data_IF_423884644601
#
_entry.id   IF_423884644601
#
_cell.length_a   1.000
_cell.length_b   1.000
_cell.length_c   1.000
_cell.angle_alpha   90.00
_cell.angle_beta   90.00
_cell.angle_gamma   90.00
#
_symmetry.space_group_name_H-M   'P 1'
#
loop_
_entity.id
_entity.type
_entity.pdbx_description
1 polymer ?
#
# COMPACT_ATOMS: atom_id res chain seq x y z
N UNK A 1 -15.80 10.78 9.14
CA UNK A 1 -14.43 10.44 8.64
C UNK A 1 -14.87 10.45 6.72
N UNK A 2 -13.63 10.71 6.39
CA UNK A 2 -13.67 10.25 5.06
C UNK A 2 -12.70 9.56 4.79
N UNK A 3 -13.43 8.78 3.97
CA UNK A 3 -12.38 7.44 2.82
C UNK A 3 -11.73 8.13 2.13
N UNK A 4 -10.63 8.03 1.82
CA UNK A 4 -10.04 8.52 0.83
C UNK A 4 -9.32 7.08 -0.40
N UNK A 5 -9.65 7.16 -1.77
CA UNK A 5 -9.32 6.68 -2.71
C UNK A 5 -7.97 6.58 -3.45
N UNK A 6 -7.90 5.84 -4.19
CA UNK A 6 -6.11 5.97 -4.45
C UNK A 6 -5.85 7.02 -5.58
N UNK A 7 -6.65 7.50 -6.49
CA UNK A 7 -6.65 8.33 -7.26
C UNK A 7 -6.74 9.77 -6.69
N UNK A 8 -7.33 9.80 -5.70
CA UNK A 8 -7.64 11.06 -4.54
C UNK A 8 -6.30 11.50 -4.38
N UNK A 9 -5.73 10.26 -3.55
CA UNK A 9 -4.27 10.59 -2.96
C UNK A 9 -3.18 10.37 -4.03
N UNK A 10 -3.22 9.74 -5.00
CA UNK A 10 -2.44 10.39 -6.00
C UNK A 10 -2.39 11.91 -6.70
N UNK A 11 -3.73 12.41 -6.98
CA UNK A 11 -4.05 13.80 -7.34
C UNK A 11 -3.22 15.22 -6.40
N UNK A 12 -3.16 14.31 -5.09
CA UNK A 12 -2.16 14.89 -4.40
C UNK A 12 -1.41 14.95 -3.67
N UNK A 13 -0.30 14.20 -4.28
CA UNK A 13 0.26 13.02 -3.74
C UNK A 13 1.97 13.99 -3.08
N UNK A 14 2.09 14.91 -3.63
CA UNK A 14 3.01 16.04 -3.42
C UNK A 14 2.48 16.81 -2.26
N UNK A 15 1.30 16.95 -1.35
CA UNK A 15 1.32 17.48 -0.82
C UNK A 15 1.17 16.13 0.64
N UNK A 16 1.32 14.93 0.12
CA UNK A 16 1.14 13.94 1.51
C UNK A 16 2.58 13.66 1.20
N UNK A 17 4.03 13.92 0.13
CA UNK A 17 4.98 13.86 0.50
C UNK A 17 5.63 14.94 1.23
N UNK A 18 5.14 16.19 1.45
CA UNK A 18 5.68 17.25 2.04
C UNK A 18 5.36 17.50 3.44
N UNK A 19 4.19 16.68 3.70
CA UNK A 19 3.35 16.46 4.94
C UNK A 19 3.96 14.95 5.63
N UNK A 20 4.84 14.10 5.09
CA UNK A 20 4.86 12.69 5.41
C UNK A 20 5.17 12.81 6.94
N UNK A 21 5.99 13.29 7.59
CA UNK A 21 6.60 13.16 8.85
C UNK A 21 5.28 13.04 10.11
N UNK A 22 4.42 14.44 9.44
CA UNK A 22 3.61 15.06 10.31
C UNK A 22 2.30 14.00 10.54
N UNK A 23 2.12 13.53 8.99
CA UNK A 23 1.34 12.48 9.01
C UNK A 23 1.40 11.12 9.76
N UNK A 24 2.89 10.81 10.06
CA UNK A 24 3.45 9.14 10.58
C UNK A 24 2.79 10.23 12.01
N UNK A 25 3.29 10.96 12.22
CA UNK A 25 2.83 11.20 14.11
C UNK A 25 1.69 11.47 14.47
N UNK A 26 0.52 11.39 13.65
CA UNK A 26 -0.40 12.19 14.15
C UNK A 26 -1.60 11.01 14.06
N UNK A 27 -2.10 10.37 14.94
CA UNK A 27 -2.84 9.11 14.87
C UNK A 27 -4.18 9.16 14.04
N UNK A 28 -4.82 10.50 13.96
CA UNK A 28 -6.01 10.91 13.46
C UNK A 28 -5.99 10.66 11.75
N UNK A 29 -4.54 11.27 11.20
CA UNK A 29 -4.25 11.56 10.04
C UNK A 29 -3.87 10.24 9.71
N UNK A 30 -3.02 9.43 10.24
CA UNK A 30 -2.77 8.29 10.14
C UNK A 30 -3.29 6.91 9.45
N UNK A 31 -4.12 6.96 10.63
CA UNK A 31 -5.50 5.68 10.40
C UNK A 31 -6.32 6.39 9.54
N UNK A 32 -5.95 7.28 8.12
CA UNK A 32 -7.59 7.29 7.69
C UNK A 32 -7.33 6.61 7.02
N UNK A 33 -8.88 6.07 7.01
CA UNK A 33 -9.35 4.38 5.78
C UNK A 33 -8.71 5.14 4.52
N UNK A 34 -8.62 4.11 3.43
CA UNK A 34 -8.27 3.89 2.16
C UNK A 34 -9.15 2.91 1.88
N UNK A 35 -9.57 3.07 0.29
CA UNK A 35 -10.96 2.27 -0.19
C UNK A 35 -9.46 1.06 -0.94
N UNK A 36 -10.28 -0.30 -0.43
CA UNK A 36 -9.72 -1.36 -0.65
C UNK A 36 -8.33 -1.54 -0.76
N UNK A 37 -7.56 -0.86 0.39
CA UNK A 37 -6.45 -0.71 0.68
C UNK A 37 -6.08 -1.93 1.93
N UNK A 38 -5.39 -3.17 1.43
CA UNK A 38 -4.98 -4.29 2.42
C UNK A 38 -4.52 -5.71 1.73
N UNK A 39 -3.63 -6.03 3.09
CA UNK A 39 -2.98 -7.16 2.61
C UNK A 39 -4.27 -8.73 3.38
N UNK A 40 -4.38 -9.39 1.94
CA UNK A 40 -4.83 -10.52 2.17
C UNK A 40 -3.89 -11.68 2.20
N UNK A 41 -3.03 -12.45 2.53
CA UNK A 41 -1.88 -13.52 2.02
C UNK A 41 -2.14 -14.67 3.00
N UNK A 42 -2.50 -15.44 2.67
CA UNK A 42 -3.03 -16.89 3.40
C UNK A 42 -1.14 -17.08 3.83
N UNK A 43 -0.89 -18.00 5.38
CA UNK A 43 -1.66 -17.96 6.38
C UNK A 43 -2.61 -16.63 7.62
N UNK A 44 -1.92 -15.47 6.75
CA UNK A 44 -2.08 -14.59 7.97
C UNK A 44 -3.78 -13.73 7.67
N UNK A 45 -3.97 -13.60 8.89
CA UNK A 45 -5.73 -12.44 8.93
C UNK A 45 -5.44 -11.63 7.94
N UNK A 46 -6.24 -11.29 6.80
CA UNK A 46 -6.42 -9.76 6.42
C UNK A 46 -6.02 -8.95 7.13
N UNK A 47 -5.53 -7.79 6.83
CA UNK A 47 -4.91 -6.66 7.26
C UNK A 47 -5.06 -5.09 6.71
N UNK A 48 -5.89 -4.61 7.19
CA UNK A 48 -6.53 -3.18 6.47
C UNK A 48 -4.80 -2.56 6.58
N UNK A 49 -5.17 -1.05 5.52
CA UNK A 49 -4.28 -0.61 5.09
C UNK A 49 -4.68 0.80 5.83
N UNK A 50 -4.28 1.43 6.22
CA UNK A 50 -3.94 3.62 6.08
C UNK A 50 -3.28 4.41 5.27
N UNK A 51 -3.82 5.34 5.32
CA UNK A 51 -2.74 6.05 4.71
C UNK A 51 -1.58 6.57 5.20
N UNK A 52 -0.80 6.52 6.51
CA UNK A 52 0.00 5.93 6.65
C UNK A 52 0.83 4.77 6.80
N UNK A 53 0.15 3.53 6.29
CA UNK A 53 0.84 2.55 6.26
C UNK A 53 1.55 2.37 4.73
N UNK A 54 0.54 3.21 3.65
CA UNK A 54 0.93 3.40 2.38
C UNK A 54 1.54 3.86 2.08
N UNK A 55 1.88 5.31 2.73
CA UNK A 55 3.08 6.20 2.63
C UNK A 55 4.42 5.95 2.73
N UNK A 56 4.36 5.22 4.24
CA UNK A 56 5.93 4.70 4.91
C UNK A 56 6.11 3.46 2.90
N UNK A 57 4.88 2.51 3.17
CA UNK A 57 5.40 1.62 1.89
C UNK A 57 5.89 2.03 0.74
N UNK A 58 5.37 2.84 0.28
CA UNK A 58 5.28 3.74 -1.17
C UNK A 58 7.00 4.56 -0.82
N UNK A 59 6.86 5.64 0.59
CA UNK A 59 8.20 6.50 -0.06
C UNK A 59 9.64 5.62 0.72
N UNK A 60 8.93 4.54 1.50
CA UNK A 60 10.44 3.92 1.35
C UNK A 60 10.61 2.79 0.64
N UNK A 61 9.98 2.94 -0.74
CA UNK A 61 10.08 1.87 -1.67
C UNK A 61 10.30 0.46 -1.88
N UNK A 62 8.93 0.00 -0.83
CA UNK A 62 8.77 -0.96 -0.09
C UNK A 62 7.76 -1.50 -1.13
N UNK A 63 6.57 -1.00 -1.55
CA UNK A 63 5.21 -1.19 -2.07
C UNK A 63 5.39 -0.69 -3.25
N UNK A 64 6.56 -0.25 -3.97
CA UNK A 64 7.32 0.70 -5.18
C UNK A 64 7.66 -0.31 -6.42
N UNK A 65 6.95 -0.40 -7.41
CA UNK A 65 7.89 -1.55 -8.48
C UNK A 65 7.81 -0.60 -9.74
N UNK A 66 9.25 0.16 -10.19
CA UNK A 66 10.25 0.84 -10.42
C UNK A 66 10.79 -0.17 -11.70
N UNK A 67 10.73 -1.74 -11.52
CA UNK A 67 11.91 -2.28 -12.78
C UNK A 67 10.61 -3.50 -12.51
N UNK A 68 10.35 -3.97 -14.12
CA UNK A 68 9.79 -5.35 -14.45
C UNK A 68 10.36 -6.81 -13.91
N UNK A 69 11.47 -6.92 -13.47
CA UNK A 69 11.95 -7.63 -12.69
C UNK A 69 10.87 -8.35 -11.58
N UNK A 70 10.42 -7.56 -11.21
CA UNK A 70 9.54 -8.38 -9.55
C UNK A 70 8.07 -8.69 -10.67
N UNK A 71 7.49 -8.71 -11.72
CA UNK A 71 6.55 -9.04 -12.14
C UNK A 71 6.44 -10.16 -13.10
N UNK A 72 5.23 -11.05 -13.09
CA UNK A 72 5.55 -12.04 -13.48
C UNK A 72 5.35 -11.91 -15.56
N UNK A 73 6.37 -11.74 -16.47
CA UNK A 73 6.09 -11.21 -17.34
C UNK A 73 5.39 -12.01 -18.38
N UNK A 74 4.95 -13.47 -18.60
CA UNK A 74 3.97 -13.24 -19.01
C UNK A 74 2.26 -13.24 -19.03
N UNK A 75 1.86 -12.38 -17.41
CA UNK A 75 1.05 -11.97 -17.38
C UNK A 75 0.92 -10.55 -16.95
N UNK A 76 1.70 -9.97 -17.26
CA UNK A 76 1.80 -7.76 -17.18
C UNK A 76 2.62 -7.30 -18.40
N UNK A 77 1.88 -7.13 -19.61
CA UNK A 77 2.11 -6.45 -20.31
C UNK A 77 2.12 -5.02 -19.78
N UNK A 78 3.36 -4.69 -19.00
CA UNK A 78 2.79 -3.02 -18.69
C UNK A 78 4.40 -2.89 -18.68
N UNK A 79 4.30 -1.52 -19.13
CA UNK A 79 5.94 -1.33 -19.19
C UNK A 79 6.35 -0.30 -17.78
N UNK A 80 7.19 -0.56 -17.23
CA UNK A 80 7.69 -0.05 -15.85
C UNK A 80 8.70 0.40 -16.05
N UNK A 81 8.90 1.36 -15.25
CA UNK A 81 10.38 2.00 -15.22
C UNK A 81 10.42 3.01 -13.81
N UNK A 82 11.44 3.51 -13.72
CA UNK A 82 11.35 4.80 -12.48
C UNK A 82 10.70 5.50 -12.30
N UNK A 83 10.79 6.35 -13.38
CA UNK A 83 9.54 7.48 -14.26
C UNK A 83 8.74 7.02 -14.29
N UNK A 84 7.84 5.88 -14.46
CA UNK A 84 6.73 5.46 -14.43
C UNK A 84 6.46 4.31 -13.39
N UNK A 85 6.47 4.76 -12.17
CA UNK A 85 6.56 2.93 -10.82
C UNK A 85 4.67 3.15 -10.79
N UNK A 86 4.78 1.78 -10.42
CA UNK A 86 3.23 1.10 -9.64
C UNK A 86 3.53 1.41 -8.26
N UNK A 87 2.66 1.47 -7.44
CA UNK A 87 2.22 1.90 -6.51
C UNK A 87 1.62 0.99 -5.77
N UNK A 88 2.04 -0.40 -5.25
CA UNK A 88 0.78 -1.32 -4.34
C UNK A 88 0.22 -0.68 -3.50
N UNK A 89 -1.45 -0.96 -3.17
CA UNK A 89 -2.34 -0.58 -2.32
C UNK A 89 -2.96 -2.01 -1.80
N UNK A 90 -3.27 -2.97 -2.62
CA UNK A 90 -3.94 -4.52 -2.40
C UNK A 90 -3.07 -5.55 -2.79
N UNK A 91 -2.88 -6.11 -1.98
CA UNK A 91 -2.25 -7.41 -1.99
C UNK A 91 -3.16 -8.57 -1.58
N UNK A 92 -3.68 -9.60 -2.64
CA UNK A 92 -4.38 -10.77 -2.47
C UNK A 92 -3.63 -12.24 -3.09
N UNK A 93 -3.74 -13.38 -2.08
CA UNK A 93 -3.07 -14.27 -3.05
C UNK A 93 -2.79 -15.49 -1.99
N UNK A 94 -2.76 -16.65 -2.39
CA UNK A 94 -2.45 -17.73 -1.53
C UNK A 94 -0.98 -17.85 -1.71
N UNK A 95 0.00 -17.49 -0.81
CA UNK A 95 1.28 -17.63 -1.09
C UNK A 95 1.76 -19.06 -1.27
N UNK A 96 0.98 -20.14 -1.00
CA UNK A 96 1.65 -21.49 -1.51
C UNK A 96 1.42 -21.92 -3.18
N UNK A 97 -0.04 -21.39 -3.51
CA UNK A 97 -0.47 -21.51 -4.92
C UNK A 97 0.36 -20.67 -6.66
N UNK A 98 1.23 -19.57 -5.48
CA UNK A 98 1.97 -18.75 -6.82
C UNK A 98 0.95 -17.67 -7.44
N UNK A 99 -0.75 -17.69 -7.21
CA UNK A 99 -1.18 -16.73 -7.36
C UNK A 99 -1.50 -15.63 -6.84
N UNK A 100 -0.29 -14.59 -7.29
CA UNK A 100 0.20 -13.77 -6.70
C UNK A 100 -0.66 -12.46 -7.21
N UNK A 101 -2.00 -11.94 -7.03
CA UNK A 101 -2.79 -10.74 -7.27
C UNK A 101 -2.64 -9.67 -6.59
N UNK A 102 -1.73 -8.42 -7.29
CA UNK A 102 -1.89 -7.07 -6.54
C UNK A 102 -2.70 -5.88 -7.45
N UNK A 103 -3.54 -4.85 -6.51
CA UNK A 103 -3.78 -3.62 -7.23
C UNK A 103 -2.63 -2.74 -6.96
N UNK A 104 -2.38 -1.83 -8.36
CA UNK A 104 -1.44 -1.26 -7.71
C UNK A 104 -1.79 0.46 -8.40
N UNK A 105 -1.38 1.42 -8.54
CA UNK A 105 -1.65 2.43 -9.16
C UNK A 105 -0.54 2.65 -10.08
N UNK A 106 -0.83 2.95 -11.29
CA UNK A 106 0.48 3.38 -12.30
C UNK A 106 0.06 4.96 -12.99
N UNK A 107 1.62 5.07 -12.65
CA UNK A 107 1.28 6.74 -12.61
C UNK A 107 1.81 6.95 -14.15
N UNK A 108 1.98 5.54 -14.97
CA UNK A 108 2.21 5.86 -16.74
C UNK A 108 0.65 5.97 -17.02
N UNK A 109 -0.71 5.44 -16.65
CA UNK A 109 -1.58 5.28 -16.91
C UNK A 109 -3.05 5.79 -16.21
N UNK A 110 -2.18 6.96 -14.84
CA UNK A 110 -3.10 7.69 -14.21
C UNK A 110 -4.75 6.43 -13.84
N UNK A 111 -4.24 4.94 -13.94
CA UNK A 111 -5.51 4.43 -13.27
C UNK A 111 -5.03 3.17 -12.34
N UNK A 112 -5.83 2.62 -11.48
CA UNK A 112 -5.48 1.14 -11.23
C UNK A 112 -5.61 0.16 -11.87
N UNK A 113 -4.58 -0.68 -11.65
CA UNK A 113 -3.88 -1.88 -12.74
C UNK A 113 -3.98 -2.81 -12.00
N UNK A 114 -4.25 -4.47 -12.20
CA UNK A 114 -3.95 -5.38 -11.58
C UNK A 114 -2.94 -6.35 -11.76
N UNK A 115 -2.05 -6.24 -11.16
CA UNK A 115 -0.68 -7.29 -11.67
C UNK A 115 -0.54 -8.43 -10.56
N UNK A 116 0.43 -8.75 -11.24
CA UNK A 116 1.15 -10.36 -10.78
C UNK A 116 2.71 -10.21 -10.39
N UNK A 117 2.85 -10.88 -9.43
CA UNK A 117 3.79 -10.78 -8.85
C UNK A 117 5.13 -11.60 -8.26
N UNK A 118 6.05 -11.85 -8.74
CA UNK A 118 6.64 -13.15 -8.76
C UNK A 118 6.86 -13.24 -7.03
N UNK A 119 6.34 -12.46 -6.13
CA UNK A 119 6.43 -12.84 -4.80
C UNK A 119 5.77 -11.92 -3.78
N UNK A 120 5.08 -12.23 -2.98
CA UNK A 120 4.41 -11.56 -2.09
C UNK A 120 5.03 -11.51 -0.76
N UNK A 121 5.87 -12.47 -0.31
CA UNK A 121 6.42 -12.83 1.02
C UNK A 121 7.02 -10.95 1.35
N UNK A 122 8.17 -10.56 0.16
CA UNK A 122 8.93 -9.41 0.50
C UNK A 122 7.91 -8.17 0.89
N UNK A 123 6.66 -7.93 0.23
CA UNK A 123 5.57 -6.45 0.49
C UNK A 123 4.76 -7.61 1.66
N UNK A 124 4.63 -8.69 2.12
CA UNK A 124 3.87 -8.94 3.15
C UNK A 124 4.78 -8.36 4.37
N UNK A 125 6.21 -8.75 4.94
CA UNK A 125 6.75 -8.35 5.61
C UNK A 125 7.28 -7.11 5.98
N UNK A 126 7.62 -6.10 4.84
CA UNK A 126 7.32 -4.70 5.11
C UNK A 126 5.78 -4.25 5.74
N UNK A 127 4.82 -4.31 4.92
CA UNK A 127 3.60 -3.86 5.98
C UNK A 127 3.37 -4.35 7.70
N UNK A 128 3.94 -5.15 7.48
CA UNK A 128 4.18 -5.82 9.48
C UNK A 128 5.01 -4.65 9.73
N UNK A 129 5.93 -4.22 8.79
CA UNK A 129 7.19 -3.72 9.86
C UNK A 129 7.26 -2.17 10.16
N UNK A 130 5.64 -1.96 9.08
CA UNK A 130 5.04 -0.12 9.61
C UNK A 130 5.28 0.44 10.63
N UNK A 131 5.61 1.11 11.23
CA UNK A 131 5.58 2.15 12.90
C UNK A 131 3.75 2.86 12.63
N UNK A 132 3.38 2.15 13.30
CA UNK A 132 1.66 2.59 13.58
C UNK A 132 2.01 3.55 15.49
N UNK A 133 1.82 4.93 15.05
CA UNK A 133 1.09 5.73 16.03
C UNK A 133 0.29 5.22 17.14
N UNK A 134 0.82 5.00 18.55
CA UNK A 134 -0.47 4.64 19.25
C UNK A 134 -1.69 5.49 19.21
N UNK A 135 -2.46 4.38 18.95
CA UNK A 135 -3.76 4.59 18.46
C UNK A 135 -4.74 5.76 20.29
N UNK A 136 -4.23 6.89 20.09
CA UNK A 136 -4.94 7.58 21.84
C UNK A 136 -6.51 7.47 21.12
N UNK A 137 -6.70 5.73 21.31
CA UNK A 137 -8.42 6.00 22.31
C UNK A 137 -8.19 5.94 23.55
N UNK A 138 -8.86 7.06 23.81
CA UNK A 138 -9.12 7.31 25.49
C UNK A 138 -9.12 5.51 25.86
N UNK A 139 -8.53 5.28 27.42
CA UNK A 139 -8.78 4.43 28.15
C UNK A 139 -9.98 5.56 28.98
N UNK A 140 -11.48 4.97 28.64
CA UNK A 140 -12.72 5.01 29.72
C UNK A 140 -12.35 3.65 31.03
N UNK A 141 -11.28 4.24 31.84
CA UNK A 141 -11.46 3.57 32.96
C UNK A 141 -12.72 3.82 33.60
N UNK A 142 -13.46 2.74 33.53
CA UNK A 142 -14.61 2.62 34.09
C UNK A 142 -14.52 2.23 35.87
N UNK A 143 -13.96 3.55 36.10
CA UNK A 143 -14.40 3.24 37.60
C UNK A 143 -15.68 2.61 38.76
#
# INVERSE_FOLDING_TARGET
MTILNIQTIFSNFSFYQQNYLDILQDPERYYTPVENAFLNTFPFKQNTLYLGDLLQLWLGNKWKIEDSRNLLSQKNPLLVSVQSPLYLFQLGGELILGANTALAWSVAEQKVVTVQVKSIWQYAVFSHLCDRPKNVKCDKAIA
#
